data_IF_716343975429
#
_entry.id   IF_716343975429
#
_cell.length_a   1.000
_cell.length_b   1.000
_cell.length_c   1.000
_cell.angle_alpha   90.00
_cell.angle_beta   90.00
_cell.angle_gamma   90.00
#
_symmetry.space_group_name_H-M   'P 1'
#
loop_
_entity.id
_entity.type
_entity.pdbx_description
1 polymer ?
#
# COMPACT_ATOMS: atom_id res chain seq x y z
N UNK A 1 -21.61 -23.14 15.62
CA UNK A 1 -21.45 -22.82 14.46
C UNK A 1 -20.87 -21.25 13.88
N UNK A 2 -19.70 -20.72 13.44
CA UNK A 2 -19.46 -19.39 13.56
C UNK A 2 -19.90 -18.81 12.47
N UNK A 3 -20.92 -17.45 12.80
CA UNK A 3 -21.60 -16.56 11.68
C UNK A 3 -20.91 -16.39 10.68
N UNK A 4 -21.97 -16.37 9.36
CA UNK A 4 -21.63 -15.65 8.27
C UNK A 4 -20.88 -14.28 8.39
N UNK A 5 -21.20 -13.70 8.81
CA UNK A 5 -20.44 -12.32 9.24
C UNK A 5 -19.32 -12.26 9.52
N UNK A 6 -18.66 -13.43 9.99
CA UNK A 6 -17.06 -13.37 10.89
C UNK A 6 -16.19 -13.82 9.44
N UNK A 7 -17.00 -14.47 8.91
CA UNK A 7 -16.44 -15.26 7.41
C UNK A 7 -15.97 -13.86 6.34
N UNK A 8 -16.68 -12.82 6.63
CA UNK A 8 -16.59 -11.51 5.74
C UNK A 8 -15.34 -10.76 6.14
N UNK A 9 -15.65 -10.61 7.23
CA UNK A 9 -14.39 -9.53 7.42
C UNK A 9 -12.91 -10.28 7.51
N UNK A 10 -13.33 -11.35 7.80
CA UNK A 10 -11.73 -12.06 7.79
C UNK A 10 -10.69 -12.03 6.24
N UNK A 11 -11.79 -11.99 5.46
CA UNK A 11 -11.53 -11.93 3.89
C UNK A 11 -10.95 -10.95 3.33
N UNK A 12 -11.83 -9.46 3.75
CA UNK A 12 -11.69 -8.12 3.69
C UNK A 12 -10.06 -7.41 4.01
N UNK A 13 -9.71 -8.03 5.92
CA UNK A 13 -8.61 -7.83 6.44
C UNK A 13 -7.55 -9.02 5.65
N UNK A 14 -7.65 -9.57 5.38
CA UNK A 14 -6.65 -10.28 4.58
C UNK A 14 -6.11 -9.65 2.63
N UNK A 15 -7.32 -9.38 1.99
CA UNK A 15 -7.14 -8.52 1.34
C UNK A 15 -6.29 -7.30 1.50
N UNK A 16 -6.51 -6.11 2.56
CA UNK A 16 -6.09 -5.08 2.85
C UNK A 16 -4.79 -5.71 3.20
N UNK A 17 -4.15 -6.63 4.42
CA UNK A 17 -2.87 -7.16 4.81
C UNK A 17 -2.11 -7.57 3.52
N UNK A 18 -2.53 -8.23 2.78
CA UNK A 18 -2.25 -8.71 1.56
C UNK A 18 -2.03 -7.22 0.59
N UNK A 19 -2.34 -6.72 0.10
CA UNK A 19 -2.69 -5.30 -0.60
C UNK A 19 -1.36 -4.29 0.13
N UNK A 20 -1.52 -4.08 1.50
CA UNK A 20 -0.22 -3.19 2.42
C UNK A 20 1.30 -3.95 2.02
N UNK A 21 1.31 -5.76 2.47
CA UNK A 21 2.51 -6.23 2.20
C UNK A 21 3.03 -6.23 0.29
N UNK A 22 1.89 -5.77 -0.47
CA UNK A 22 2.41 -5.76 -2.27
C UNK A 22 3.34 -3.91 -2.04
N UNK A 23 2.74 -3.19 -1.43
CA UNK A 23 3.50 -2.12 -1.70
C UNK A 23 4.82 -1.88 -0.86
N UNK A 24 4.45 -1.88 0.04
CA UNK A 24 5.39 -2.04 1.37
C UNK A 24 6.87 -2.81 -0.04
N UNK A 25 6.67 -4.33 -0.04
CA UNK A 25 7.42 -4.99 -0.60
C UNK A 25 7.86 -4.17 -2.21
N UNK A 26 7.13 -3.36 -2.75
CA UNK A 26 7.55 -2.59 -4.07
C UNK A 26 8.52 -1.76 -3.77
N UNK A 27 8.04 -0.92 -2.82
CA UNK A 27 9.04 0.34 -2.22
C UNK A 27 10.12 -0.43 -2.04
N UNK A 28 9.91 -1.56 -1.10
CA UNK A 28 11.68 -1.89 -0.53
C UNK A 28 12.30 -2.61 -1.54
N UNK A 29 11.73 -2.67 -2.64
CA UNK A 29 12.39 -3.93 -4.02
C UNK A 29 13.19 -2.48 -4.60
N UNK A 30 12.49 -1.36 -4.98
CA UNK A 30 12.92 -0.42 -5.47
C UNK A 30 13.78 0.77 -5.06
N UNK A 31 13.51 0.83 -3.74
CA UNK A 31 14.05 2.30 -2.82
C UNK A 31 15.53 1.88 -1.93
N UNK A 32 15.26 0.18 -1.75
CA UNK A 32 16.10 -0.24 -0.75
C UNK A 32 15.67 -0.58 0.55
N UNK A 33 14.76 0.58 1.25
CA UNK A 33 14.40 0.98 2.49
C UNK A 33 13.47 1.39 2.33
N UNK A 34 12.36 1.24 3.75
CA UNK A 34 11.59 1.85 3.82
C UNK A 34 11.64 3.21 5.00
N UNK A 35 12.36 4.22 4.88
CA UNK A 35 12.60 5.38 5.28
C UNK A 35 11.14 6.48 6.25
N UNK A 36 11.24 6.86 6.87
CA UNK A 36 9.92 7.82 7.37
C UNK A 36 9.47 8.77 6.60
N UNK A 37 9.75 8.94 5.24
CA UNK A 37 9.23 10.21 4.02
C UNK A 37 8.49 8.50 3.40
N UNK A 38 8.91 7.69 2.95
CA UNK A 38 8.13 6.63 1.95
C UNK A 38 7.38 5.60 3.30
N UNK A 39 7.41 5.82 4.47
CA UNK A 39 6.38 4.77 5.38
C UNK A 39 5.07 5.65 5.20
N UNK A 40 5.19 7.13 5.31
CA UNK A 40 3.93 8.21 5.49
C UNK A 40 3.64 7.82 4.25
N UNK A 41 3.61 7.59 3.33
CA UNK A 41 2.87 7.57 1.82
C UNK A 41 2.04 5.70 2.12
N UNK A 42 2.21 5.19 2.86
CA UNK A 42 1.55 4.11 2.65
C UNK A 42 0.49 4.14 2.87
N UNK A 43 -0.04 4.54 3.54
CA UNK A 43 -1.57 4.70 3.93
C UNK A 43 -2.62 5.69 3.04
N UNK A 44 -2.11 6.57 2.07
CA UNK A 44 -2.47 7.57 0.79
C UNK A 44 -2.30 6.34 0.24
N UNK A 45 -1.61 5.45 -0.36
CA UNK A 45 -1.34 4.52 -1.28
C UNK A 45 -2.68 3.73 -0.96
N UNK A 46 -2.63 2.82 -0.18
CA UNK A 46 -3.42 1.90 0.60
C UNK A 46 -5.18 2.39 -0.32
N UNK A 47 -5.53 3.40 -0.19
CA UNK A 47 -6.58 3.76 -0.34
C UNK A 47 -6.76 3.82 -1.78
N UNK A 48 -5.72 3.45 -2.94
CA UNK A 48 -6.04 3.23 -4.23
C UNK A 48 -6.10 2.27 -4.61
N UNK A 49 -6.82 2.17 -6.18
CA UNK A 49 -7.22 0.42 -5.88
C UNK A 49 -5.57 -0.15 -6.61
N UNK A 50 -5.43 -1.33 -6.80
CA UNK A 50 -4.12 -2.22 -7.41
C UNK A 50 -4.08 -1.72 -8.36
N UNK A 51 -4.57 -1.35 -9.48
CA UNK A 51 -4.74 -0.98 -11.38
C UNK A 51 -4.03 0.47 -11.06
N UNK A 52 -4.15 1.51 -9.94
CA UNK A 52 -3.95 2.81 -9.77
C UNK A 52 -2.75 3.02 -9.32
N UNK A 53 -2.52 1.98 -7.59
CA UNK A 53 -0.90 2.78 -7.60
C UNK A 53 0.07 1.68 -7.87
N UNK A 54 -0.20 0.43 -8.63
CA UNK A 54 0.74 -0.27 -8.94
C UNK A 54 1.92 0.49 -10.41
N UNK A 55 1.10 1.26 -11.17
CA UNK A 55 2.23 1.97 -12.07
C UNK A 55 2.66 2.73 -11.41
N UNK A 56 2.05 3.80 -10.47
CA UNK A 56 2.54 5.05 -9.84
C UNK A 56 3.61 4.21 -9.29
N UNK A 57 3.93 3.50 -8.05
CA UNK A 57 4.72 2.81 -7.67
C UNK A 57 6.13 2.53 -8.66
N UNK A 58 5.65 1.88 -9.69
CA UNK A 58 7.05 1.15 -10.97
C UNK A 58 7.36 3.08 -11.53
N UNK A 59 6.47 3.28 -11.49
CA UNK A 59 6.89 4.64 -12.39
C UNK A 59 7.56 5.90 -12.01
N UNK A 60 7.32 6.16 -11.11
CA UNK A 60 7.73 7.46 -10.35
C UNK A 60 8.75 7.15 -9.82
N UNK A 61 9.71 8.42 -9.30
CA UNK A 61 10.57 8.49 -8.37
C UNK A 61 10.32 7.97 -7.10
N UNK A 62 11.23 8.43 -6.37
CA UNK A 62 11.38 8.59 -4.80
C UNK A 62 10.42 9.49 -4.28
N UNK A 63 11.26 10.61 -4.90
CA UNK A 63 10.63 12.22 -4.38
C UNK A 63 8.92 12.42 -5.15
N UNK A 64 9.02 11.91 -6.22
CA UNK A 64 7.32 12.15 -6.92
C UNK A 64 6.42 11.02 -6.03
N UNK A 65 7.19 10.60 -5.39
CA UNK A 65 5.76 9.60 -5.35
C UNK A 65 5.66 10.05 -3.26
N UNK A 66 6.86 10.66 -3.02
CA UNK A 66 6.30 11.48 -1.76
C UNK A 66 5.98 13.21 -1.79
N UNK A 67 6.01 13.63 -2.50
CA UNK A 67 5.49 15.22 -3.61
C UNK A 67 3.99 14.63 -3.46
N UNK A 68 3.50 13.29 -4.47
CA UNK A 68 2.39 13.06 -4.86
C UNK A 68 1.29 12.94 -3.28
N UNK A 69 1.88 12.07 -2.41
CA UNK A 69 1.27 10.98 -1.26
C UNK A 69 1.70 11.71 0.30
N UNK A 70 2.79 12.27 0.18
CA UNK A 70 3.38 12.80 1.59
C UNK A 70 3.12 13.91 2.28
N UNK A 71 1.69 14.49 1.40
CA UNK A 71 1.23 15.94 2.21
C UNK A 71 -0.15 15.78 3.38
N UNK A 72 0.45 15.67 4.52
CA UNK A 72 -0.55 15.57 5.41
C UNK A 72 -0.29 16.70 6.26
#
# INVERSE_FOLDING_TARGET
MMSPFLKGVNREKAKQEGKRLVVENLLQLRFGSLDKELQAIIEPVLALLPEEFTPLLMQLSREELIAKFGRH
#
